data_IF_735249783273
#
_entry.id   IF_735249783273
#
_cell.length_a   1.000
_cell.length_b   1.000
_cell.length_c   1.000
_cell.angle_alpha   90.00
_cell.angle_beta   90.00
_cell.angle_gamma   90.00
#
_symmetry.space_group_name_H-M   'P 1'
#
loop_
_entity.id
_entity.type
_entity.pdbx_description
1 polymer ?
#
# COMPACT_ATOMS: atom_id res chain seq x y z
N UNK A 1 53.70 -9.02 -52.57
CA UNK A 1 54.53 -8.42 -51.51
C UNK A 1 53.39 -8.05 -49.77
N UNK A 2 53.00 -9.36 -48.78
CA UNK A 2 53.35 -8.81 -47.26
C UNK A 2 52.35 -7.19 -46.93
N UNK A 3 51.20 -7.73 -46.17
CA UNK A 3 51.24 -8.47 -44.74
C UNK A 3 50.00 -8.89 -44.18
N UNK A 4 49.73 -10.16 -43.77
CA UNK A 4 49.01 -10.47 -43.08
C UNK A 4 49.80 -10.07 -41.25
N UNK A 5 48.29 -9.73 -40.34
CA UNK A 5 48.69 -9.99 -39.21
C UNK A 5 46.32 -9.91 -38.45
N UNK A 6 46.22 -10.85 -38.26
CA UNK A 6 45.87 -11.51 -37.88
C UNK A 6 45.23 -11.38 -36.11
N UNK A 7 43.63 -11.47 -36.18
CA UNK A 7 43.22 -11.67 -34.76
C UNK A 7 43.28 -10.84 -33.53
N UNK A 8 42.64 -10.45 -32.63
CA UNK A 8 42.53 -9.92 -31.37
C UNK A 8 41.49 -10.13 -31.17
N UNK A 9 40.88 -10.57 -30.09
CA UNK A 9 39.76 -10.59 -29.29
C UNK A 9 39.89 -9.45 -28.55
N UNK A 10 38.92 -9.24 -28.15
CA UNK A 10 38.20 -8.40 -26.80
C UNK A 10 36.75 -8.45 -27.12
N UNK A 11 36.26 -9.92 -26.46
CA UNK A 11 34.86 -9.86 -25.96
C UNK A 11 33.95 -8.72 -24.89
N UNK A 12 33.41 -7.70 -25.44
CA UNK A 12 33.20 -6.75 -25.03
C UNK A 12 31.69 -7.55 -24.36
N UNK A 13 31.70 -8.37 -23.60
CA UNK A 13 30.86 -9.26 -22.79
C UNK A 13 30.13 -8.57 -21.42
N UNK A 14 29.19 -8.03 -21.75
CA UNK A 14 28.41 -8.26 -20.42
C UNK A 14 28.38 -6.84 -19.11
N UNK A 15 28.10 -6.24 -19.85
CA UNK A 15 27.34 -4.64 -18.85
C UNK A 15 25.94 -5.51 -18.61
N UNK A 16 25.70 -6.54 -17.43
CA UNK A 16 24.49 -6.61 -17.16
C UNK A 16 24.69 -6.01 -15.62
N UNK A 17 24.93 -4.65 -15.72
CA UNK A 17 23.83 -4.18 -14.16
C UNK A 17 22.38 -4.31 -14.17
N UNK A 18 22.82 -5.55 -12.76
CA UNK A 18 21.27 -6.42 -12.49
C UNK A 18 21.30 -5.47 -11.37
N UNK A 19 20.29 -4.44 -11.28
CA UNK A 19 19.72 -3.84 -10.49
C UNK A 19 18.95 -4.84 -9.70
N UNK A 20 19.29 -5.91 -9.04
CA UNK A 20 18.48 -7.04 -7.81
C UNK A 20 18.17 -6.26 -6.97
N UNK A 21 16.71 -5.45 -6.81
CA UNK A 21 16.76 -4.20 -5.78
C UNK A 21 16.11 -5.93 -5.21
N UNK A 22 17.01 -6.33 -4.13
CA UNK A 22 16.84 -7.89 -3.86
C UNK A 22 16.19 -7.30 -1.79
N UNK A 23 14.49 -6.05 -2.00
CA UNK A 23 13.83 -5.66 -0.85
C UNK A 23 12.63 -7.03 0.25
N UNK A 24 12.93 -8.10 -0.63
CA UNK A 24 11.64 -9.13 -0.54
C UNK A 24 12.32 -10.30 0.33
N UNK A 25 13.60 -10.51 0.41
CA UNK A 25 14.24 -11.57 1.42
C UNK A 25 14.27 -10.64 3.29
N UNK A 26 14.14 -8.70 3.09
CA UNK A 26 13.88 -8.18 3.99
C UNK A 26 12.68 -8.41 4.78
N UNK A 27 11.96 -8.53 4.26
CA UNK A 27 10.41 -8.30 4.71
C UNK A 27 10.29 -10.21 5.11
N UNK A 28 10.40 -11.53 4.86
CA UNK A 28 10.46 -12.48 4.70
C UNK A 28 10.80 -13.11 6.19
N UNK A 29 11.89 -12.31 6.07
CA UNK A 29 12.53 -12.73 7.38
C UNK A 29 12.32 -12.29 9.00
N UNK A 30 11.45 -10.66 8.25
CA UNK A 30 11.19 -9.90 9.62
C UNK A 30 9.95 -11.08 10.07
N UNK A 31 8.96 -11.15 9.19
CA UNK A 31 7.79 -12.02 9.18
C UNK A 31 7.57 -12.35 10.04
N UNK A 32 8.24 -13.74 9.86
CA UNK A 32 8.77 -15.07 10.64
C UNK A 32 9.27 -14.83 11.91
N UNK A 33 10.20 -13.74 12.09
CA UNK A 33 10.23 -13.46 13.89
C UNK A 33 8.55 -13.03 14.34
N UNK A 34 8.31 -12.10 13.90
CA UNK A 34 6.93 -11.47 14.65
C UNK A 34 5.64 -11.87 14.67
N UNK A 35 5.41 -13.16 13.68
CA UNK A 35 4.27 -13.50 13.60
C UNK A 35 4.02 -14.92 14.22
N UNK A 36 5.06 -15.64 14.41
CA UNK A 36 5.16 -16.91 15.06
C UNK A 36 4.01 -18.00 14.30
N UNK A 37 3.44 -18.85 14.82
CA UNK A 37 2.79 -20.19 14.46
C UNK A 37 1.51 -19.51 15.01
N UNK A 38 -0.07 -18.46 14.28
CA UNK A 38 -1.52 -18.55 14.79
C UNK A 38 -1.66 -17.90 15.51
N UNK A 39 -2.31 -17.02 16.09
CA UNK A 39 -3.57 -16.40 16.41
C UNK A 39 -3.01 -15.83 17.65
N UNK A 40 -2.21 -14.75 18.17
CA UNK A 40 -2.85 -14.27 19.13
C UNK A 40 -2.91 -12.69 18.92
N UNK A 41 -3.89 -12.07 19.76
CA UNK A 41 -3.66 -10.71 19.44
C UNK A 41 -2.63 -9.92 19.93
N UNK A 42 -1.93 -9.56 19.08
CA UNK A 42 -0.51 -8.71 19.54
C UNK A 42 -0.37 -7.31 20.34
N UNK A 43 -0.05 -7.74 21.45
CA UNK A 43 -0.20 -6.93 22.54
C UNK A 43 0.24 -5.28 22.11
N UNK A 44 -0.36 -4.87 22.91
CA UNK A 44 0.34 -3.32 22.95
C UNK A 44 1.78 -3.32 22.71
N UNK A 45 2.63 -3.69 24.00
CA UNK A 45 3.87 -3.87 24.13
C UNK A 45 4.49 -3.93 22.97
N UNK A 46 4.11 -5.23 22.22
CA UNK A 46 4.41 -6.01 21.08
C UNK A 46 4.42 -5.19 19.81
N UNK A 47 3.41 -4.19 19.50
CA UNK A 47 3.35 -2.98 18.83
C UNK A 47 4.47 -1.93 18.96
N UNK A 48 4.16 -1.32 20.29
CA UNK A 48 5.30 -0.34 20.85
C UNK A 48 7.03 -0.95 20.11
N UNK A 49 7.09 -1.97 20.38
CA UNK A 49 8.21 -2.53 20.03
C UNK A 49 8.58 -2.72 18.28
N UNK A 50 7.91 -2.16 17.86
CA UNK A 50 7.78 -2.40 15.88
C UNK A 50 8.77 -1.33 15.91
N UNK A 51 9.84 -1.36 15.16
CA UNK A 51 10.30 -0.40 14.52
C UNK A 51 10.00 0.06 13.21
N UNK A 52 9.30 -0.18 12.49
CA UNK A 52 8.08 0.03 11.06
C UNK A 52 6.70 0.18 11.86
N UNK A 53 6.16 1.18 10.80
CA UNK A 53 4.67 1.40 10.81
C UNK A 53 3.90 0.14 10.57
N UNK A 54 2.45 0.31 11.24
CA UNK A 54 1.52 -0.84 11.38
C UNK A 54 0.41 -0.58 10.92
N UNK A 55 -0.20 -1.11 10.47
CA UNK A 55 -1.30 -1.14 10.83
C UNK A 55 -2.71 -2.45 11.01
N UNK A 56 -3.79 -1.95 11.59
CA UNK A 56 -5.21 -3.50 11.84
C UNK A 56 -5.59 -3.17 10.55
N UNK A 57 -6.35 -3.91 10.23
CA UNK A 57 -6.93 -4.80 8.89
C UNK A 57 -8.19 -5.59 9.13
N UNK A 58 -9.37 -5.18 8.90
CA UNK A 58 -10.18 -6.01 9.04
C UNK A 58 -11.63 -6.29 7.94
N UNK A 59 -11.57 -7.36 7.06
CA UNK A 59 -12.14 -7.54 6.13
C UNK A 59 -13.83 -8.43 6.87
N UNK A 60 -14.56 -7.93 6.63
CA UNK A 60 -16.44 -7.66 6.99
C UNK A 60 -15.74 -8.48 8.41
N UNK A 61 -16.49 -9.68 8.81
CA UNK A 61 -16.41 -10.02 10.36
C UNK A 61 -15.48 -11.11 10.56
N UNK A 62 -14.09 -11.13 9.54
CA UNK A 62 -12.89 -11.89 9.78
C UNK A 62 -11.89 -10.96 11.12
N UNK A 63 -11.44 -11.59 11.99
CA UNK A 63 -10.22 -11.29 12.68
C UNK A 63 -9.43 -10.47 12.45
N UNK A 64 -9.10 -9.29 13.03
CA UNK A 64 -8.46 -8.50 12.85
C UNK A 64 -7.30 -9.03 12.60
N UNK A 65 -6.57 -8.44 11.26
CA UNK A 65 -5.08 -8.62 10.78
C UNK A 65 -4.18 -7.10 10.95
N UNK A 66 -2.42 -7.76 11.51
CA UNK A 66 -1.99 -6.55 11.91
C UNK A 66 -1.12 -6.60 10.47
N UNK A 67 -0.85 -5.67 9.70
CA UNK A 67 -0.36 -5.64 8.78
C UNK A 67 0.82 -4.47 8.63
N UNK A 68 2.37 -4.72 8.40
CA UNK A 68 3.37 -4.37 8.22
C UNK A 68 3.34 -3.31 7.16
N UNK A 69 4.08 -1.85 7.28
CA UNK A 69 4.61 -1.19 6.30
C UNK A 69 5.36 -1.59 5.42
N UNK A 70 5.69 -2.47 4.55
CA UNK A 70 6.84 -3.12 3.74
C UNK A 70 7.50 -1.97 2.78
N UNK A 71 7.08 -1.01 1.65
CA UNK A 71 7.41 0.27 1.50
C UNK A 71 6.36 1.43 1.28
N UNK A 72 7.05 2.29 0.78
CA UNK A 72 6.25 4.01 0.11
C UNK A 72 7.01 3.84 -1.36
N UNK A 73 6.00 4.48 -2.36
CA UNK A 73 6.28 4.53 -3.45
C UNK A 73 5.20 5.56 -3.92
N UNK A 74 6.14 6.68 -4.77
CA UNK A 74 5.56 7.97 -5.55
C UNK A 74 4.83 7.15 -6.47
N UNK A 75 3.03 7.59 -6.11
CA UNK A 75 2.31 7.69 -6.93
C UNK A 75 2.71 8.71 -8.15
N UNK A 76 2.18 8.56 -9.86
CA UNK A 76 2.35 9.65 -10.69
C UNK A 76 0.75 9.78 -10.93
N UNK A 77 0.16 10.79 -10.42
CA UNK A 77 -1.29 11.16 -11.15
C UNK A 77 -1.18 12.61 -10.69
N UNK A 78 -1.64 12.64 -12.07
CA UNK A 78 -2.26 14.48 -12.08
C UNK A 78 -3.29 15.05 -11.25
N UNK A 79 -3.96 13.98 -10.57
CA UNK A 79 -5.07 14.27 -9.64
C UNK A 79 -4.52 14.36 -8.46
N UNK A 80 -3.77 14.18 -8.37
CA UNK A 80 -3.51 13.62 -6.59
C UNK A 80 -2.22 13.95 -6.31
N UNK A 81 -2.72 15.24 -5.15
CA UNK A 81 -1.32 16.50 -4.72
C UNK A 81 -0.34 15.21 -3.46
N UNK A 82 1.14 14.78 -4.19
CA UNK A 82 2.25 14.44 -3.77
C UNK A 82 1.67 12.97 -2.66
N UNK A 83 1.39 12.32 -3.87
CA UNK A 83 0.57 10.75 -3.65
C UNK A 83 1.75 10.42 -3.80
N UNK A 84 1.79 9.49 -2.08
CA UNK A 84 2.66 8.32 -1.40
C UNK A 84 1.55 6.92 -1.58
N UNK A 85 1.63 6.57 -2.20
CA UNK A 85 1.46 4.75 -2.34
C UNK A 85 1.86 4.05 -0.74
N UNK A 86 1.35 3.93 0.14
CA UNK A 86 1.74 2.74 0.87
C UNK A 86 1.47 1.62 1.09
N UNK A 87 2.15 0.53 1.03
CA UNK A 87 2.02 -1.06 1.03
C UNK A 87 2.09 -1.61 2.06
N UNK A 88 0.94 -2.25 2.46
CA UNK A 88 1.21 -2.95 3.73
C UNK A 88 1.28 -4.49 3.70
N UNK A 89 2.06 -5.14 4.32
CA UNK A 89 2.42 -6.74 3.65
C UNK A 89 1.36 -7.54 4.96
N UNK A 90 0.76 -8.54 5.38
CA UNK A 90 0.50 -9.60 6.15
C UNK A 90 1.51 -10.83 5.94
N UNK A 91 1.28 -11.41 6.97
CA UNK A 91 2.51 -12.78 7.28
C UNK A 91 1.84 -13.88 5.79
N UNK A 92 0.94 -13.67 5.39
CA UNK A 92 0.63 -14.29 4.40
C UNK A 92 0.73 -14.01 2.89
N UNK A 93 1.41 -12.98 3.19
CA UNK A 93 1.66 -12.40 2.02
C UNK A 93 0.82 -11.32 1.28
N UNK A 94 -0.83 -11.06 1.50
CA UNK A 94 -1.71 -10.53 1.42
C UNK A 94 -1.00 -8.64 1.31
N UNK A 95 -1.62 -8.31 0.47
CA UNK A 95 -1.34 -6.41 0.05
C UNK A 95 -2.31 -5.84 0.24
N UNK A 96 -2.62 -4.81 0.86
CA UNK A 96 -3.41 -3.65 1.22
C UNK A 96 -2.54 -1.93 0.41
N UNK A 97 -2.78 -1.66 -0.56
CA UNK A 97 -2.48 -0.34 -1.06
C UNK A 97 -2.82 0.61 -0.43
N UNK A 98 -2.36 1.44 0.04
CA UNK A 98 -3.07 3.40 0.42
C UNK A 98 -2.87 4.15 -0.09
N UNK A 99 -3.04 5.18 -0.34
CA UNK A 99 -2.89 6.60 -0.81
C UNK A 99 -3.85 7.17 0.44
N UNK A 100 -3.34 8.27 1.06
CA UNK A 100 -3.69 9.22 1.72
C UNK A 100 -4.95 8.93 2.62
N UNK A 101 -4.42 7.31 3.32
CA UNK A 101 -5.26 6.72 4.24
C UNK A 101 -6.95 5.83 3.27
N UNK A 102 -6.91 6.14 1.95
CA UNK A 102 -7.70 5.69 1.20
C UNK A 102 -7.39 4.15 0.46
N UNK A 103 -8.06 3.17 0.52
CA UNK A 103 -7.59 1.78 -0.22
C UNK A 103 -7.62 1.99 -1.90
N UNK A 104 -6.25 2.11 -2.27
CA UNK A 104 -6.52 2.02 -4.07
C UNK A 104 -6.11 0.61 -4.07
N UNK A 105 -5.63 -0.21 -3.91
CA UNK A 105 -5.19 -1.52 -4.18
C UNK A 105 -5.09 -2.59 -3.32
N UNK A 106 -5.93 -3.92 -3.20
CA UNK A 106 -5.23 -4.95 -2.75
C UNK A 106 -4.73 -6.15 -3.53
N UNK A 107 -4.17 -7.48 -3.43
CA UNK A 107 -3.00 -8.14 -3.56
C UNK A 107 -3.14 -9.68 -2.71
N UNK A 108 -3.94 -10.47 -3.47
CA UNK A 108 -3.93 -12.18 -2.32
C UNK A 108 -5.07 -11.98 -1.44
N UNK A 109 -5.94 -11.28 -1.49
CA UNK A 109 -7.54 -11.11 -0.45
C UNK A 109 -7.99 -12.67 -0.81
N UNK A 110 -8.77 -13.04 0.15
CA UNK A 110 -9.07 -14.80 0.15
C UNK A 110 -10.58 -14.21 -0.90
N UNK A 111 -11.29 -13.44 -0.85
CA UNK A 111 -12.43 -13.75 -1.60
C UNK A 111 -12.52 -12.54 -2.83
N UNK A 112 -11.94 -11.48 -2.68
CA UNK A 112 -11.92 -10.26 -3.85
C UNK A 112 -10.91 -9.04 -3.38
N UNK A 113 -10.42 -8.72 -4.91
CA UNK A 113 -9.48 -7.68 -4.80
C UNK A 113 -9.50 -6.69 -5.77
N UNK A 114 -9.35 -5.59 -4.80
CA UNK A 114 -9.03 -3.89 -5.54
C UNK A 114 -8.51 -4.03 -6.14
N UNK A 115 -8.67 -3.82 -7.55
CA UNK A 115 -7.98 -3.59 -8.74
C UNK A 115 -7.37 -2.02 -8.90
N UNK A 116 -8.15 -1.77 -9.13
CA UNK A 116 -7.85 -0.09 -8.84
C UNK A 116 -9.31 0.57 -8.25
N UNK A 117 -8.93 2.28 -8.11
CA UNK A 117 -9.46 3.21 -8.16
C UNK A 117 -8.90 4.68 -9.20
N UNK A 118 -9.65 4.71 -9.84
CA UNK A 118 -9.40 6.17 -10.69
C UNK A 118 -10.58 7.05 -11.00
N UNK A 119 -9.65 8.71 -10.57
CA UNK A 119 -10.88 9.84 -10.64
C UNK A 119 -9.56 10.76 -11.72
N UNK A 120 -10.89 11.64 -12.16
CA UNK A 120 -10.53 12.83 -12.86
C UNK A 120 -9.95 14.03 -11.94
N UNK A 121 -10.78 14.02 -10.66
CA UNK A 121 -10.84 14.85 -9.69
C UNK A 121 -9.54 14.45 -8.92
N UNK A 122 -9.25 15.29 -7.91
CA UNK A 122 -8.60 15.34 -6.63
C UNK A 122 -9.22 14.45 -5.88
N UNK A 123 -8.75 13.24 -5.16
CA UNK A 123 -9.16 12.84 -3.94
C UNK A 123 -9.34 13.77 -3.12
N UNK A 124 -10.02 14.15 -2.30
CA UNK A 124 -10.21 15.06 -0.94
C UNK A 124 -9.68 14.17 0.37
N UNK A 125 -9.45 12.89 0.43
CA UNK A 125 -8.72 12.34 1.22
C UNK A 125 -7.46 12.90 1.24
N UNK A 126 -7.02 12.89 0.08
CA UNK A 126 -5.51 13.77 -0.17
C UNK A 126 -5.37 15.17 -0.36
N UNK A 127 -6.56 15.79 -0.31
CA UNK A 127 -6.26 17.27 0.05
C UNK A 127 -6.70 17.68 1.74
N UNK A 128 -6.93 17.13 2.62
CA UNK A 128 -7.17 16.65 3.62
C UNK A 128 -8.87 17.38 4.04
N UNK A 129 -9.61 16.44 4.86
CA UNK A 129 -11.28 16.92 4.96
C UNK A 129 -11.37 18.12 5.57
N UNK A 130 -10.23 18.61 6.50
CA UNK A 130 -9.93 19.64 7.73
C UNK A 130 -10.10 20.83 6.66
N UNK A 131 -9.50 21.14 5.51
CA UNK A 131 -9.52 22.36 4.78
C UNK A 131 -11.07 22.88 4.62
N UNK A 132 -11.01 23.93 4.82
CA UNK A 132 -12.53 24.51 4.38
C UNK A 132 -12.86 24.44 2.78
N UNK A 133 -11.85 24.50 1.78
CA UNK A 133 -11.38 24.26 0.43
C UNK A 133 -11.75 23.13 -0.09
N UNK A 134 -11.92 21.95 0.86
CA UNK A 134 -11.94 20.46 0.10
C UNK A 134 -13.00 20.41 -0.47
N UNK A 135 -13.45 20.15 -1.54
CA UNK A 135 -14.73 19.28 -2.01
C UNK A 135 -15.38 17.92 -1.16
N UNK A 136 -16.81 18.20 -0.41
CA UNK A 136 -16.94 16.68 0.23
C UNK A 136 -17.97 16.17 -1.20
N UNK A 137 -17.60 16.07 -2.04
CA UNK A 137 -18.05 14.74 -3.05
C UNK A 137 -16.68 14.49 -3.92
N UNK A 138 -17.22 13.40 -3.90
CA UNK A 138 -16.03 12.70 -4.81
C UNK A 138 -16.23 11.67 -6.01
N UNK A 139 -15.79 12.16 -7.10
CA UNK A 139 -16.41 10.91 -8.43
C UNK A 139 -15.27 9.97 -8.42
N UNK A 140 -15.81 8.64 -8.69
CA UNK A 140 -14.71 8.23 -9.09
C UNK A 140 -15.34 6.70 -9.75
N UNK A 141 -13.79 6.26 -10.62
CA UNK A 141 -14.63 4.45 -11.26
C UNK A 141 -13.62 3.18 -10.13
N UNK A 142 -14.11 2.33 -9.98
CA UNK A 142 -13.59 1.39 -9.45
C UNK A 142 -13.82 -0.11 -10.08
N UNK A 143 -12.26 -0.66 -9.93
CA UNK A 143 -12.12 -2.06 -10.71
C UNK A 143 -12.24 -3.08 -9.72
N UNK A 144 -12.14 -4.00 -9.72
CA UNK A 144 -12.42 -4.92 -9.06
C UNK A 144 -12.24 -6.88 -9.52
N UNK A 145 -12.12 -7.50 -9.14
CA UNK A 145 -11.68 -9.21 -9.13
C UNK A 145 -12.34 -9.85 -8.08
N UNK A 146 -12.90 -11.07 -8.31
CA UNK A 146 -13.01 -12.12 -9.02
C UNK A 146 -14.42 -11.05 -10.41
N UNK A 147 -14.89 -11.67 -11.41
CA UNK A 147 -16.05 -11.40 -11.87
C UNK A 147 -16.09 -9.94 -12.88
N UNK A 148 -14.72 -9.92 -13.42
CA UNK A 148 -14.65 -8.45 -14.45
C UNK A 148 -14.89 -7.38 -14.78
N UNK A 149 -15.26 -7.08 -13.08
CA UNK A 149 -15.82 -6.19 -12.51
C UNK A 149 -14.65 -4.66 -12.71
N UNK A 150 -15.23 -3.77 -14.11
CA UNK A 150 -14.29 -2.74 -14.85
C UNK A 150 -14.84 -1.67 -14.58
N UNK A 151 -14.15 -0.80 -13.93
CA UNK A 151 -14.37 0.86 -14.39
C UNK A 151 -15.96 0.91 -13.98
N UNK A 152 -16.52 0.62 -12.69
CA UNK A 152 -17.67 0.97 -12.44
C UNK A 152 -17.62 2.62 -11.78
N UNK A 153 -19.11 3.25 -12.22
CA UNK A 153 -18.85 4.51 -11.67
C UNK A 153 -19.40 4.73 -10.92
N UNK A 154 -18.67 5.14 -9.22
CA UNK A 154 -19.24 5.71 -8.14
C UNK A 154 -18.99 7.07 -7.67
N UNK A 155 -20.18 7.58 -6.88
CA UNK A 155 -19.86 9.07 -5.78
C UNK A 155 -19.79 8.64 -4.27
N UNK A 156 -19.01 9.60 -3.82
CA UNK A 156 -18.97 9.44 -2.26
C UNK A 156 -19.29 11.25 -2.09
N UNK A 157 -20.01 11.48 -1.09
CA UNK A 157 -20.39 12.32 -0.13
C UNK A 157 -19.61 12.43 1.32
N UNK A 158 -18.84 13.06 1.87
CA UNK A 158 -17.92 13.43 2.87
C UNK A 158 -18.89 14.13 3.39
N UNK A 159 -19.32 14.19 5.20
CA UNK A 159 -20.02 14.61 5.73
C UNK A 159 -19.11 14.96 7.18
N UNK A 160 -19.07 15.99 7.57
CA UNK A 160 -18.66 15.90 9.19
C UNK A 160 -19.44 15.47 10.82
N UNK A 161 -18.82 14.30 11.37
CA UNK A 161 -20.10 13.90 12.23
C UNK A 161 -20.09 14.27 13.42
N UNK A 162 -18.90 15.49 13.28
CA UNK A 162 -18.68 16.01 14.84
C UNK A 162 -17.20 15.12 15.43
N UNK A 163 -16.72 15.22 16.53
CA UNK A 163 -15.75 15.22 17.39
C UNK A 163 -15.68 13.32 18.08
N UNK A 164 -14.96 13.12 17.40
CA UNK A 164 -15.26 11.11 18.35
C UNK A 164 -13.72 11.35 18.71
N UNK A 165 -13.78 10.43 20.36
CA UNK A 165 -12.55 9.90 21.12
C UNK A 165 -12.40 8.96 20.80
N UNK A 166 -11.25 8.16 20.19
CA UNK A 166 -10.91 6.92 19.53
C UNK A 166 -9.73 6.54 20.76
N UNK A 167 -9.56 5.32 21.44
CA UNK A 167 -8.78 4.70 22.30
C UNK A 167 -7.48 4.20 20.53
N UNK A 168 -6.52 4.63 20.28
CA UNK A 168 -5.75 4.03 19.55
C UNK A 168 -4.48 3.43 20.43
N UNK A 169 -3.37 2.23 19.72
CA UNK A 169 -2.61 1.73 20.47
C UNK A 169 -1.69 2.59 21.03
N UNK A 170 -1.67 4.28 20.90
CA UNK A 170 -0.79 5.28 21.53
C UNK A 170 -1.32 6.00 22.79
N UNK A 171 -2.39 5.47 23.02
CA UNK A 171 -3.58 6.19 23.99
C UNK A 171 -4.29 6.62 23.12
N UNK A 172 -5.53 7.66 23.99
CA UNK A 172 -6.88 7.87 23.66
C UNK A 172 -6.63 9.56 22.45
N UNK A 173 -6.79 9.64 21.43
CA UNK A 173 -7.34 11.23 20.81
C UNK A 173 -8.61 11.48 20.11
N UNK A 174 -8.81 12.52 20.06
CA UNK A 174 -9.93 13.05 20.15
C UNK A 174 -9.82 13.25 18.14
N UNK A 175 -10.49 12.86 17.18
CA UNK A 175 -10.35 12.50 16.00
C UNK A 175 -11.63 13.95 15.17
N UNK A 176 -11.76 14.28 14.41
CA UNK A 176 -12.68 15.42 13.48
C UNK A 176 -13.30 14.63 12.76
#
# INVERSE_FOLDING_TARGET
MKFAIRSLFICCGFLITGCTQNTQYFTDSLNLALFGPESLSISQNKINELPYASIYVRQGDNPQALMILAWAEKESSQFQPNPLALKYLSANHEMIVTSAGRITKTVNLLDANLSNIRSQQPDPLAIGLHDSSTPHYWEYEISWQPGYHTQYHAQSRFVVQGEEQKLLPQGARNLL
#
